data_IF_761709721194
#
_entry.id   IF_761709721194
#
_cell.length_a   1.000
_cell.length_b   1.000
_cell.length_c   1.000
_cell.angle_alpha   90.00
_cell.angle_beta   90.00
_cell.angle_gamma   90.00
#
_symmetry.space_group_name_H-M   'P 1'
#
loop_
_entity.id
_entity.type
_entity.pdbx_description
1 polymer ?
#
# COMPACT_ATOMS: atom_id res chain seq x y z
N UNK A 1 -41.62 12.24 20.45
CA UNK A 1 -41.01 11.34 20.22
C UNK A 1 -41.03 10.43 18.96
N UNK A 2 -39.67 10.37 18.27
CA UNK A 2 -39.06 8.90 17.41
C UNK A 2 -39.28 9.83 16.31
N UNK A 3 -37.90 9.73 15.30
CA UNK A 3 -36.89 8.85 15.67
C UNK A 3 -36.09 9.13 14.03
N UNK A 4 -34.74 9.38 14.03
CA UNK A 4 -33.53 9.13 13.08
C UNK A 4 -34.19 9.43 11.51
N UNK A 5 -33.08 10.25 11.10
CA UNK A 5 -31.56 9.32 10.55
C UNK A 5 -31.07 10.28 9.93
N UNK A 6 -29.32 9.86 9.95
CA UNK A 6 -28.66 10.92 9.20
C UNK A 6 -28.71 9.84 8.14
N UNK A 7 -28.68 10.47 6.98
CA UNK A 7 -28.04 9.38 5.22
C UNK A 7 -26.64 10.50 5.04
N UNK A 8 -25.33 10.09 4.87
CA UNK A 8 -24.43 9.94 4.64
C UNK A 8 -24.43 9.67 3.26
N UNK A 9 -24.66 10.53 1.80
CA UNK A 9 -23.50 9.52 0.82
C UNK A 9 -22.73 10.74 -0.37
N UNK A 10 -21.30 9.89 -0.36
CA UNK A 10 -20.99 9.47 -1.82
C UNK A 10 -20.06 11.34 -2.07
N UNK A 11 -19.34 12.24 -1.96
CA UNK A 11 -18.61 13.06 -2.50
C UNK A 11 -17.77 11.82 -3.39
N UNK A 12 -18.09 11.73 -4.97
CA UNK A 12 -17.59 10.92 -5.69
C UNK A 12 -16.51 12.10 -6.61
N UNK A 13 -15.47 12.49 -5.70
CA UNK A 13 -14.29 13.45 -6.89
C UNK A 13 -14.24 12.72 -8.32
N UNK A 14 -14.65 13.53 -9.14
CA UNK A 14 -14.41 13.06 -10.62
C UNK A 14 -13.06 12.83 -11.13
N UNK A 15 -12.40 11.59 -11.23
CA UNK A 15 -11.11 11.80 -11.66
C UNK A 15 -11.01 12.93 -12.64
N UNK A 16 -9.74 13.07 -13.07
CA UNK A 16 -9.95 14.20 -14.05
C UNK A 16 -9.58 13.46 -14.98
N UNK A 17 -9.96 14.45 -16.50
CA UNK A 17 -9.90 13.48 -17.99
C UNK A 17 -8.46 13.19 -18.38
N UNK A 18 -8.82 12.20 -18.96
CA UNK A 18 -7.19 12.06 -19.39
C UNK A 18 -7.03 12.84 -20.92
N UNK A 19 -6.51 13.96 -20.73
CA UNK A 19 -5.89 14.94 -21.78
C UNK A 19 -4.98 14.08 -22.61
N UNK A 20 -4.87 13.68 -23.38
CA UNK A 20 -4.20 13.62 -24.80
C UNK A 20 -3.36 14.81 -24.85
N UNK A 21 -1.83 14.95 -24.66
CA UNK A 21 -1.01 16.06 -24.41
C UNK A 21 -1.01 16.55 -25.87
N UNK A 22 -2.45 17.16 -26.94
CA UNK A 22 -1.83 17.91 -27.86
C UNK A 22 -2.51 19.61 -27.42
N UNK A 23 -0.93 19.64 -27.10
CA UNK A 23 -0.60 21.07 -27.56
C UNK A 23 0.54 21.38 -27.77
N UNK A 24 1.57 21.86 -28.70
CA UNK A 24 2.86 21.81 -29.12
C UNK A 24 3.23 23.12 -28.69
N UNK A 25 2.28 24.35 -27.89
CA UNK A 25 3.03 25.84 -27.66
C UNK A 25 3.24 25.87 -26.08
N UNK A 26 3.35 25.40 -25.74
CA UNK A 26 3.72 24.86 -24.00
C UNK A 26 4.46 24.61 -23.57
N UNK A 27 5.80 24.29 -24.19
CA UNK A 27 7.06 24.20 -24.72
C UNK A 27 7.33 25.61 -23.89
N UNK A 28 7.16 26.84 -22.79
CA UNK A 28 7.69 27.48 -22.46
C UNK A 28 8.44 26.95 -21.13
N UNK A 29 9.62 27.45 -21.45
CA UNK A 29 11.34 27.41 -21.16
C UNK A 29 10.86 26.30 -19.73
N UNK A 30 11.24 25.42 -19.29
CA UNK A 30 10.66 24.52 -18.42
C UNK A 30 12.43 24.62 -17.37
N UNK A 31 12.21 24.98 -16.28
CA UNK A 31 13.52 25.93 -15.77
C UNK A 31 13.98 24.62 -14.86
N UNK A 32 15.01 23.84 -15.53
CA UNK A 32 15.10 22.55 -15.21
C UNK A 32 16.55 22.57 -13.92
N UNK A 33 16.84 23.52 -13.70
CA UNK A 33 17.91 23.44 -12.59
C UNK A 33 16.58 23.81 -11.21
N UNK A 34 15.34 24.31 -11.55
CA UNK A 34 14.84 24.28 -10.54
C UNK A 34 13.68 23.05 -9.78
N UNK A 35 13.45 22.51 -11.09
CA UNK A 35 12.35 20.72 -10.84
C UNK A 35 13.87 19.80 -10.45
N UNK A 36 15.17 20.28 -10.83
CA UNK A 36 15.69 19.17 -10.10
C UNK A 36 15.81 19.13 -8.87
N UNK A 37 16.39 20.31 -8.41
CA UNK A 37 16.04 20.53 -6.91
C UNK A 37 15.23 20.38 -6.23
N UNK A 38 14.13 20.86 -6.90
CA UNK A 38 12.76 20.39 -6.12
C UNK A 38 12.53 18.59 -5.75
N UNK A 39 12.94 18.01 -6.85
CA UNK A 39 12.73 16.39 -7.01
C UNK A 39 14.31 15.36 -6.14
N UNK A 40 15.45 16.79 -6.04
CA UNK A 40 16.09 16.14 -5.22
C UNK A 40 15.41 16.27 -3.88
N UNK A 41 15.16 17.38 -3.14
CA UNK A 41 14.26 17.44 -1.70
C UNK A 41 13.38 16.76 -1.70
N UNK A 42 12.55 16.16 -2.72
CA UNK A 42 11.56 14.94 -2.18
C UNK A 42 12.38 13.97 -2.17
N UNK A 43 13.66 13.43 -2.48
CA UNK A 43 14.34 12.33 -2.26
C UNK A 43 15.50 12.58 -0.88
N UNK A 44 15.52 13.56 -0.45
CA UNK A 44 15.97 13.95 0.53
C UNK A 44 15.49 14.05 2.01
N UNK A 45 14.08 14.36 1.51
CA UNK A 45 12.74 14.29 2.81
C UNK A 45 12.31 13.26 3.02
N UNK A 46 13.06 12.67 4.47
CA UNK A 46 13.65 11.37 4.65
C UNK A 46 11.73 11.40 5.50
N UNK A 47 11.42 12.56 5.95
CA UNK A 47 10.38 12.93 7.50
C UNK A 47 9.13 12.59 6.84
N UNK A 48 8.34 12.95 5.45
CA UNK A 48 7.54 12.75 5.02
C UNK A 48 7.41 11.36 4.38
N UNK A 49 6.18 10.79 3.82
CA UNK A 49 5.65 9.68 3.71
C UNK A 49 6.26 9.40 1.96
N UNK A 50 7.08 8.50 1.54
CA UNK A 50 7.15 8.46 0.22
C UNK A 50 5.93 8.61 -0.54
N UNK A 51 5.82 9.56 -1.59
CA UNK A 51 4.78 10.04 -2.79
C UNK A 51 5.26 9.26 -3.93
N UNK A 52 3.90 8.47 -4.58
CA UNK A 52 4.29 8.39 -5.97
C UNK A 52 4.47 8.91 -7.05
N UNK A 53 5.22 9.02 -8.26
CA UNK A 53 5.75 9.76 -8.98
C UNK A 53 4.68 10.57 -9.63
N UNK A 54 3.71 10.17 -9.62
CA UNK A 54 2.45 10.34 -9.89
C UNK A 54 2.02 11.82 -9.75
N UNK A 55 1.74 11.76 -7.96
CA UNK A 55 1.53 12.64 -6.87
C UNK A 55 2.51 13.40 -6.98
N UNK A 56 3.96 13.42 -7.18
CA UNK A 56 5.16 14.53 -7.18
C UNK A 56 4.86 15.12 -8.16
N UNK A 57 4.33 14.54 -9.68
CA UNK A 57 4.44 15.41 -10.65
C UNK A 57 3.90 16.25 -10.75
N UNK A 58 2.35 15.73 -10.46
CA UNK A 58 0.79 16.63 -10.13
C UNK A 58 1.41 17.95 -9.03
N UNK A 59 2.00 17.62 -8.27
CA UNK A 59 2.40 18.67 -6.98
C UNK A 59 3.39 19.82 -7.76
N UNK A 60 4.57 19.29 -8.62
CA UNK A 60 4.75 20.23 -9.48
C UNK A 60 4.42 21.15 -10.76
N UNK A 61 2.91 20.95 -10.79
CA UNK A 61 2.46 21.00 -12.30
C UNK A 61 2.69 20.46 -13.42
N UNK A 62 3.56 19.34 -13.41
CA UNK A 62 4.70 19.11 -14.64
C UNK A 62 3.51 17.15 -14.89
N UNK A 63 3.55 17.16 -15.98
CA UNK A 63 3.22 15.42 -16.87
C UNK A 63 4.53 14.76 -16.47
N UNK A 64 4.28 13.42 -15.71
CA UNK A 64 5.46 12.32 -15.60
C UNK A 64 6.14 11.92 -17.03
N UNK A 65 5.47 12.06 -18.13
CA UNK A 65 6.22 11.97 -19.50
C UNK A 65 7.30 13.15 -19.28
N UNK A 66 7.06 14.33 -19.33
CA UNK A 66 8.11 15.33 -19.39
C UNK A 66 9.34 15.21 -18.50
N UNK A 67 9.10 15.02 -17.14
CA UNK A 67 10.07 14.89 -16.52
C UNK A 67 10.56 13.54 -16.57
N UNK A 68 10.45 12.18 -16.64
CA UNK A 68 10.97 11.05 -17.47
C UNK A 68 12.16 11.24 -18.35
N UNK A 69 11.58 12.31 -19.37
CA UNK A 69 12.24 13.13 -20.42
C UNK A 69 13.36 13.31 -19.77
N UNK A 70 13.78 14.53 -19.09
CA UNK A 70 14.84 15.22 -18.39
C UNK A 70 15.59 15.06 -17.63
N UNK A 71 14.66 14.01 -16.75
CA UNK A 71 15.36 13.36 -15.14
C UNK A 71 14.99 11.97 -14.71
N UNK A 72 15.59 11.01 -15.73
CA UNK A 72 14.80 9.79 -15.72
C UNK A 72 15.28 9.03 -14.40
N UNK A 73 16.66 9.20 -13.97
CA UNK A 73 17.02 9.20 -12.79
C UNK A 73 16.86 9.05 -11.72
N UNK A 74 16.26 10.50 -11.29
CA UNK A 74 15.44 11.46 -10.39
C UNK A 74 13.83 10.80 -10.43
N UNK A 75 13.46 10.01 -11.62
CA UNK A 75 12.35 9.63 -11.43
C UNK A 75 12.40 8.74 -11.22
N UNK A 76 12.93 7.77 -11.54
CA UNK A 76 13.42 6.07 -10.64
C UNK A 76 13.53 6.05 -9.76
N UNK A 77 14.58 6.74 -8.94
CA UNK A 77 14.80 7.03 -7.20
C UNK A 77 13.57 7.72 -6.68
N UNK A 78 13.20 8.26 -6.91
CA UNK A 78 11.49 8.76 -6.03
C UNK A 78 10.43 7.29 -6.37
N UNK A 79 10.57 6.63 -7.50
CA UNK A 79 9.61 5.57 -8.19
C UNK A 79 10.06 4.27 -7.12
N UNK A 80 11.46 4.11 -7.02
CA UNK A 80 11.91 3.11 -5.93
C UNK A 80 11.66 2.95 -4.71
N UNK A 81 11.79 4.50 -4.11
CA UNK A 81 11.41 4.48 -2.58
C UNK A 81 10.07 4.40 -2.59
N UNK A 82 8.90 5.11 -3.64
CA UNK A 82 7.83 4.53 -3.20
C UNK A 82 7.69 2.81 -3.22
N UNK A 83 8.48 2.46 -4.00
CA UNK A 83 7.96 0.92 -4.11
C UNK A 83 8.55 0.40 -3.34
N UNK A 84 9.16 0.52 -2.74
CA UNK A 84 10.27 -0.44 -1.67
C UNK A 84 9.21 -0.01 -0.12
N UNK A 85 8.54 1.42 -0.21
CA UNK A 85 8.11 1.46 1.43
C UNK A 85 6.59 1.25 1.24
N UNK A 86 5.91 0.58 -0.10
CA UNK A 86 5.00 -0.01 -0.17
C UNK A 86 5.25 -1.32 -0.24
N UNK A 87 6.37 -1.88 -0.62
CA UNK A 87 6.47 -3.74 -0.24
C UNK A 87 6.91 -3.50 1.63
N UNK A 88 7.33 -2.94 1.92
CA UNK A 88 7.62 -2.77 3.57
C UNK A 88 6.28 -3.13 4.19
N UNK A 89 5.72 -1.67 3.64
CA UNK A 89 4.05 -2.11 4.13
C UNK A 89 3.20 -2.62 4.28
N UNK A 90 3.37 -3.71 2.57
CA UNK A 90 2.57 -4.85 2.99
C UNK A 90 3.23 -5.98 3.75
N UNK A 91 4.18 -6.19 3.27
CA UNK A 91 5.22 -7.27 4.86
C UNK A 91 4.68 -6.84 6.18
N UNK A 92 4.84 -5.84 6.55
CA UNK A 92 4.28 -5.52 7.84
C UNK A 92 2.96 -5.96 7.96
N UNK A 93 2.05 -5.94 6.97
CA UNK A 93 0.51 -6.41 7.58
C UNK A 93 0.63 -7.72 7.23
N UNK A 94 1.46 -8.38 6.27
CA UNK A 94 1.67 -9.75 6.33
C UNK A 94 1.62 -10.50 7.86
N UNK A 95 2.44 -9.97 8.22
CA UNK A 95 3.71 -10.10 9.72
C UNK A 95 2.66 -10.12 10.59
N UNK A 96 1.57 -9.04 10.63
CA UNK A 96 0.80 -8.49 11.88
C UNK A 96 -0.23 -9.58 11.41
N UNK A 97 -0.79 -10.06 10.73
CA UNK A 97 -1.83 -10.80 10.04
C UNK A 97 -1.19 -12.53 10.66
N UNK A 98 0.02 -13.07 10.40
CA UNK A 98 0.89 -14.26 10.95
C UNK A 98 0.41 -14.48 11.90
N UNK A 99 1.03 -13.19 12.93
CA UNK A 99 0.77 -13.16 14.18
C UNK A 99 -0.31 -13.08 14.83
N UNK A 100 -0.97 -12.65 14.33
CA UNK A 100 -2.67 -13.17 14.73
C UNK A 100 -3.25 -14.48 14.24
N UNK A 101 -2.46 -14.88 13.22
CA UNK A 101 -3.43 -16.37 13.12
C UNK A 101 -2.59 -17.08 14.24
N UNK A 102 -1.15 -17.18 14.53
CA UNK A 102 -0.38 -18.01 15.24
C UNK A 102 -0.81 -18.02 16.72
N UNK A 103 -1.75 -16.71 17.66
CA UNK A 103 -2.14 -16.05 18.37
C UNK A 103 -3.87 -17.15 18.43
N UNK A 104 -4.36 -16.74 17.92
CA UNK A 104 -5.67 -17.48 17.28
C UNK A 104 -5.47 -18.74 17.44
N UNK A 105 -4.35 -19.76 16.75
CA UNK A 105 -4.17 -20.84 16.71
C UNK A 105 -4.15 -21.37 17.83
N UNK A 106 -3.11 -20.76 19.27
CA UNK A 106 -2.53 -20.99 20.28
C UNK A 106 -3.77 -20.89 21.13
N UNK A 107 -4.28 -20.33 20.96
CA UNK A 107 -5.88 -19.58 21.96
C UNK A 107 -6.68 -20.84 21.80
N UNK A 108 -6.97 -21.20 20.28
CA UNK A 108 -8.01 -22.41 20.04
C UNK A 108 -7.72 -23.73 21.07
N UNK A 109 -6.23 -23.74 20.77
CA UNK A 109 -5.94 -25.14 21.14
C UNK A 109 -5.81 -25.01 22.55
N UNK A 110 -5.69 -24.34 23.37
CA UNK A 110 -5.56 -24.64 24.32
C UNK A 110 -7.29 -24.59 25.20
N UNK A 111 -7.95 -24.09 24.36
CA UNK A 111 -9.33 -24.30 24.53
C UNK A 111 -10.09 -26.04 24.32
N UNK A 112 -9.10 -26.54 23.64
CA UNK A 112 -9.09 -28.08 23.23
C UNK A 112 -9.75 -27.77 22.02
N UNK A 113 -9.70 -26.77 21.45
CA UNK A 113 -10.58 -26.81 19.51
C UNK A 113 -9.04 -27.02 19.35
N UNK A 114 -9.65 -27.90 18.00
CA UNK A 114 -8.20 -27.91 17.21
C UNK A 114 -7.98 -26.70 15.58
N UNK A 115 -7.17 -26.04 15.99
CA UNK A 115 -6.65 -25.21 14.96
C UNK A 115 -6.90 -25.14 13.98
N UNK A 116 -8.00 -25.41 12.93
CA UNK A 116 -8.56 -25.61 11.48
C UNK A 116 -8.83 -24.32 10.97
N UNK A 117 -8.29 -24.35 9.94
CA UNK A 117 -8.37 -22.68 8.79
C UNK A 117 -10.10 -22.30 9.02
N UNK A 118 -11.03 -23.00 9.14
CA UNK A 118 -12.14 -22.22 9.63
C UNK A 118 -12.34 -21.80 10.33
N UNK A 119 -11.96 -22.46 11.80
CA UNK A 119 -11.96 -22.16 12.94
C UNK A 119 -11.19 -20.67 13.03
N UNK A 120 -9.60 -20.32 12.40
CA UNK A 120 -9.27 -19.42 12.70
C UNK A 120 -9.55 -18.26 11.84
N UNK A 121 -10.22 -18.55 11.22
CA UNK A 121 -10.62 -17.41 10.39
C UNK A 121 -11.98 -17.06 11.17
N UNK A 122 -12.61 -17.18 11.76
CA UNK A 122 -13.99 -17.00 12.78
C UNK A 122 -13.59 -15.57 13.24
N UNK A 123 -12.35 -15.70 13.77
CA UNK A 123 -11.26 -14.83 14.74
C UNK A 123 -10.24 -13.99 14.22
N UNK A 124 -10.17 -14.29 12.72
CA UNK A 124 -9.39 -12.71 12.85
C UNK A 124 -9.89 -11.72 12.09
N UNK A 125 -9.33 -10.46 12.17
CA UNK A 125 -9.73 -8.87 11.96
C UNK A 125 -9.85 -8.89 10.63
N UNK A 126 -8.90 -9.76 9.84
CA UNK A 126 -8.98 -9.78 8.94
C UNK A 126 -8.54 -10.61 7.69
N UNK A 127 -9.84 -11.69 7.56
CA UNK A 127 -9.52 -13.07 6.77
C UNK A 127 -9.17 -13.20 5.69
N UNK A 128 -9.11 -12.00 4.27
CA UNK A 128 -8.54 -11.60 3.52
C UNK A 128 -7.35 -12.12 3.71
N UNK A 129 -6.21 -11.57 4.32
CA UNK A 129 -5.02 -11.97 4.54
C UNK A 129 -4.92 -13.52 3.93
N UNK A 130 -5.89 -14.77 4.25
CA UNK A 130 -5.18 -15.98 4.27
C UNK A 130 -5.49 -16.60 2.86
N UNK A 131 -5.30 -15.65 1.72
CA UNK A 131 -5.07 -15.61 0.78
C UNK A 131 -3.63 -16.10 0.41
N UNK A 132 -3.15 -15.05 1.44
CA UNK A 132 -1.29 -15.19 1.42
C UNK A 132 -0.98 -16.24 1.87
N UNK A 133 0.24 -16.55 1.05
CA UNK A 133 0.63 -17.71 1.09
C UNK A 133 1.31 -17.82 2.37
N UNK A 134 2.11 -17.21 3.22
CA UNK A 134 2.99 -16.47 4.70
C UNK A 134 1.49 -16.61 5.47
N UNK A 135 0.59 -15.90 5.24
CA UNK A 135 -0.17 -16.67 6.74
C UNK A 135 -0.56 -17.85 6.53
N UNK A 136 -1.11 -18.62 5.48
CA UNK A 136 -1.46 -19.76 5.58
C UNK A 136 -0.55 -20.77 5.91
N UNK A 137 0.63 -20.47 5.76
CA UNK A 137 1.60 -20.98 6.47
C UNK A 137 2.22 -21.29 7.44
N UNK A 138 1.90 -20.00 8.26
CA UNK A 138 2.04 -19.39 9.44
C UNK A 138 0.99 -20.76 10.66
N UNK A 139 -0.07 -21.16 10.05
CA UNK A 139 -1.17 -21.92 10.44
C UNK A 139 -0.60 -23.40 10.86
N UNK A 140 -0.18 -23.57 9.81
CA UNK A 140 0.64 -25.02 9.23
C UNK A 140 1.51 -25.26 9.64
N UNK A 141 2.31 -24.13 10.02
CA UNK A 141 3.70 -24.21 11.30
C UNK A 141 3.00 -24.53 12.72
N UNK A 142 1.98 -23.92 13.22
CA UNK A 142 1.43 -24.31 14.40
C UNK A 142 1.10 -25.08 14.57
N UNK A 143 0.05 -25.87 13.53
CA UNK A 143 -0.40 -27.10 13.65
C UNK A 143 0.64 -28.57 13.91
N UNK A 144 1.64 -28.14 12.75
CA UNK A 144 2.72 -29.11 12.65
C UNK A 144 3.32 -29.12 14.08
N UNK A 145 3.91 -28.09 14.56
CA UNK A 145 4.33 -27.83 16.41
C UNK A 145 3.57 -28.28 17.25
N UNK A 146 2.00 -28.52 17.16
CA UNK A 146 1.57 -29.42 17.90
C UNK A 146 1.11 -30.93 18.05
N UNK A 147 1.53 -30.91 16.69
CA UNK A 147 1.55 -32.38 16.76
C UNK A 147 0.38 -32.53 15.67
N UNK A 148 -0.52 -31.92 14.99
CA UNK A 148 -1.68 -32.03 14.42
C UNK A 148 -1.92 -32.31 13.25
N UNK A 149 -0.50 -31.83 12.33
CA UNK A 149 -0.70 -32.68 10.96
C UNK A 149 0.60 -32.92 10.74
N UNK A 150 1.28 -34.30 9.65
CA UNK A 150 2.03 -34.53 9.02
C UNK A 150 1.78 -34.65 7.71
#
# INVERSE_FOLDING_TARGET
GVVTTAVVDGITAPLPPKTRCANTAFCRTIPIEKLRRQLEAFLEDNRSLPLPMTQVAKSLGYDVRILRRHFADLCHAISQRYLDYRKAQHNQKLEISCEEVRQVAFRLFSQGIEPTRSEVLRFLSKPAYFREREVCNALLQVRYRLGLEM
#
